data_IF_024999453790
#
_entry.id   IF_024999453790
#
_cell.length_a   1.000
_cell.length_b   1.000
_cell.length_c   1.000
_cell.angle_alpha   90.00
_cell.angle_beta   90.00
_cell.angle_gamma   90.00
#
_symmetry.space_group_name_H-M   'P 1'
#
loop_
_entity.id
_entity.type
_entity.pdbx_description
1 polymer ?
#
# COMPACT_ATOMS: atom_id res chain seq x y z
N UNK A 1 -23.85 47.69 -7.90
CA UNK A 1 -22.75 46.62 -7.23
C UNK A 1 -23.48 45.69 -7.06
N UNK A 2 -24.23 44.92 -7.68
CA UNK A 2 -24.42 43.09 -7.52
C UNK A 2 -24.24 42.21 -8.28
N UNK A 3 -23.69 43.13 -9.29
CA UNK A 3 -22.70 41.43 -9.99
C UNK A 3 -21.62 41.03 -9.85
N UNK A 4 -20.71 41.71 -9.29
CA UNK A 4 -19.26 41.56 -8.98
C UNK A 4 -19.36 40.46 -7.98
N UNK A 5 -20.62 40.45 -6.94
CA UNK A 5 -20.26 39.65 -5.37
C UNK A 5 -21.05 37.99 -6.19
N UNK A 6 -22.03 38.08 -6.94
CA UNK A 6 -22.57 37.20 -6.95
C UNK A 6 -21.42 36.25 -8.50
N UNK A 7 -20.77 36.84 -9.30
CA UNK A 7 -19.27 35.92 -10.09
C UNK A 7 -18.44 35.86 -9.06
N UNK A 8 -18.10 35.98 -7.37
CA UNK A 8 -17.18 35.40 -6.50
C UNK A 8 -18.03 34.67 -6.10
N UNK A 9 -19.23 34.32 -5.44
CA UNK A 9 -19.54 33.31 -5.26
C UNK A 9 -19.99 32.30 -6.31
N UNK A 10 -19.71 32.49 -7.27
CA UNK A 10 -20.23 31.31 -8.50
C UNK A 10 -18.38 30.66 -8.63
N UNK A 11 -17.69 31.46 -8.73
CA UNK A 11 -16.17 30.92 -9.02
C UNK A 11 -15.46 30.21 -7.27
N UNK A 12 -16.20 30.86 -6.16
CA UNK A 12 -16.24 29.46 -4.99
C UNK A 12 -16.82 28.61 -5.19
N UNK A 13 -17.81 28.48 -5.70
CA UNK A 13 -18.50 27.14 -5.40
C UNK A 13 -18.37 26.36 -6.35
N UNK A 14 -17.36 26.76 -7.94
CA UNK A 14 -16.60 26.03 -8.26
C UNK A 14 -15.57 25.52 -8.01
N UNK A 15 -14.29 26.15 -7.24
CA UNK A 15 -13.24 25.96 -6.52
C UNK A 15 -13.24 24.81 -5.58
N UNK A 16 -14.58 24.76 -4.75
CA UNK A 16 -15.11 23.82 -3.53
C UNK A 16 -15.26 22.42 -4.26
N UNK A 17 -16.55 22.44 -5.44
CA UNK A 17 -16.59 21.28 -6.46
C UNK A 17 -15.12 20.30 -6.91
N UNK A 18 -14.27 21.36 -7.35
CA UNK A 18 -12.97 20.75 -7.95
C UNK A 18 -12.62 20.06 -6.81
N UNK A 19 -12.09 20.74 -5.68
CA UNK A 19 -11.46 20.09 -4.33
C UNK A 19 -12.00 19.17 -3.60
N UNK A 20 -13.13 19.31 -3.90
CA UNK A 20 -14.27 17.69 -3.90
C UNK A 20 -13.68 17.02 -4.02
N UNK A 21 -13.91 17.00 -5.71
CA UNK A 21 -13.46 15.82 -6.36
C UNK A 21 -12.06 15.79 -6.27
N UNK A 22 -10.89 16.36 -6.08
CA UNK A 22 -9.84 16.44 -5.69
C UNK A 22 -9.89 15.21 -4.81
N UNK A 23 -9.88 15.74 -3.59
CA UNK A 23 -9.84 15.34 -2.35
C UNK A 23 -10.72 13.63 -2.29
N UNK A 24 -11.80 13.82 -3.14
CA UNK A 24 -12.47 11.82 -3.36
C UNK A 24 -11.52 11.07 -3.90
N UNK A 25 -10.67 11.71 -5.11
CA UNK A 25 -9.78 11.10 -5.79
C UNK A 25 -8.43 10.34 -4.85
N UNK A 26 -7.59 11.37 -4.10
CA UNK A 26 -6.69 11.02 -3.31
C UNK A 26 -7.31 9.92 -2.51
N UNK A 27 -8.25 10.29 -1.53
CA UNK A 27 -8.94 9.01 -1.02
C UNK A 27 -9.26 8.15 -1.23
N UNK A 28 -9.91 7.23 -2.82
CA UNK A 28 -9.76 5.98 -3.19
C UNK A 28 -8.74 5.96 -3.71
N UNK A 29 -8.15 6.93 -4.06
CA UNK A 29 -6.00 6.35 -4.68
C UNK A 29 -5.53 5.86 -3.54
N UNK A 30 -5.46 6.09 -2.23
CA UNK A 30 -5.37 5.67 -0.72
C UNK A 30 -5.99 4.48 -0.59
N UNK A 31 -7.05 4.27 -0.86
CA UNK A 31 -7.98 2.68 0.05
C UNK A 31 -7.06 1.76 -1.35
N UNK A 32 -6.80 2.19 -2.73
CA UNK A 32 -6.23 1.07 -3.63
C UNK A 32 -4.95 0.24 -2.67
N UNK A 33 -4.44 1.64 -2.51
CA UNK A 33 -2.79 1.43 -1.85
C UNK A 33 -2.62 0.35 -0.60
N UNK A 34 -3.55 0.20 -0.15
CA UNK A 34 -3.59 -0.69 1.17
C UNK A 34 -3.32 -1.42 1.30
N UNK A 35 -1.59 -2.19 1.97
CA UNK A 35 -1.75 -3.20 1.67
C UNK A 35 -2.28 -4.25 1.61
N UNK A 36 -3.15 -5.22 1.75
CA UNK A 36 -3.82 -6.52 2.18
C UNK A 36 -4.44 -6.62 3.24
N UNK A 37 -2.86 -7.57 3.36
CA UNK A 37 -2.30 -8.22 4.61
C UNK A 37 -1.05 -8.43 4.66
N UNK A 38 -0.27 -8.03 6.12
CA UNK A 38 1.26 -7.76 6.54
C UNK A 38 1.26 -9.49 6.97
N UNK A 39 2.47 -10.12 6.44
CA UNK A 39 3.11 -11.24 7.84
C UNK A 39 4.64 -10.89 7.92
N UNK A 40 4.81 -12.17 8.94
CA UNK A 40 6.06 -11.94 9.56
C UNK A 40 6.96 -13.42 8.90
N UNK A 41 7.63 -13.44 8.32
CA UNK A 41 8.86 -14.82 8.29
C UNK A 41 10.07 -14.64 8.47
N UNK A 42 10.27 -15.50 9.48
CA UNK A 42 11.63 -15.98 10.22
C UNK A 42 12.59 -16.79 9.39
N UNK A 43 13.39 -16.31 9.14
CA UNK A 43 14.62 -17.48 7.99
C UNK A 43 15.09 -17.50 9.08
N UNK A 44 16.08 -18.72 8.46
CA UNK A 44 17.85 -19.86 9.51
C UNK A 44 18.39 -19.04 8.41
N UNK A 45 18.54 -18.40 7.23
CA UNK A 45 19.82 -17.04 6.71
C UNK A 45 19.32 -16.14 5.98
N UNK A 46 19.30 -15.19 6.02
CA UNK A 46 19.19 -13.77 4.84
C UNK A 46 19.41 -14.39 3.60
N UNK A 47 20.48 -14.52 3.48
CA UNK A 47 20.88 -14.93 2.17
C UNK A 47 21.17 -13.58 1.47
N UNK A 48 20.59 -13.27 0.24
CA UNK A 48 20.36 -12.38 -0.73
C UNK A 48 19.08 -11.38 -0.82
N UNK A 49 18.27 -11.92 0.47
CA UNK A 49 17.17 -11.25 0.75
C UNK A 49 17.15 -9.46 0.98
N UNK A 50 16.81 -8.71 0.03
CA UNK A 50 16.61 -7.31 0.44
C UNK A 50 15.29 -6.93 0.49
N UNK A 51 15.25 -5.48 1.06
CA UNK A 51 13.72 -4.53 1.13
C UNK A 51 13.92 -4.18 -0.16
N UNK A 52 12.03 -4.91 -0.71
CA UNK A 52 11.83 -4.30 -1.58
C UNK A 52 11.67 -5.33 -2.67
N UNK A 53 12.49 -6.72 -2.32
CA UNK A 53 12.45 -7.55 -3.16
C UNK A 53 10.92 -8.38 -3.58
N UNK A 54 10.59 -8.74 -4.27
CA UNK A 54 9.52 -9.58 -4.70
C UNK A 54 8.86 -10.70 -4.07
N UNK A 55 7.95 -10.67 -3.76
CA UNK A 55 7.65 -11.60 -3.42
C UNK A 55 6.45 -12.76 -4.13
N UNK A 56 7.11 -13.90 -4.68
CA UNK A 56 6.15 -14.49 -5.89
C UNK A 56 6.27 -15.58 -5.79
N UNK A 57 4.78 -15.93 -5.98
CA UNK A 57 4.01 -17.14 -5.85
C UNK A 57 3.31 -17.93 -7.00
N UNK A 58 3.95 -18.78 -7.26
CA UNK A 58 4.01 -19.83 -9.56
C UNK A 58 3.70 -18.62 -10.50
N UNK A 59 4.83 -17.74 -10.71
CA UNK A 59 5.49 -16.87 -11.03
C UNK A 59 4.79 -15.67 -11.11
N UNK A 60 4.29 -15.32 -10.48
CA UNK A 60 3.17 -14.04 -10.11
C UNK A 60 3.40 -13.23 -9.29
N UNK A 61 4.09 -11.69 -8.91
CA UNK A 61 4.24 -11.08 -8.00
C UNK A 61 2.63 -11.16 -6.95
N UNK A 62 3.17 -11.56 -5.73
CA UNK A 62 1.75 -11.37 -4.95
C UNK A 62 2.33 -10.12 -3.42
N UNK A 63 3.74 -10.03 -3.30
CA UNK A 63 3.83 -9.37 -2.48
C UNK A 63 5.03 -8.38 -2.81
N UNK A 64 5.62 -8.00 -1.23
CA UNK A 64 6.90 -7.30 -1.55
C UNK A 64 7.39 -7.75 0.04
N UNK A 65 8.86 -7.31 0.49
CA UNK A 65 9.76 -7.35 1.62
C UNK A 65 9.46 -5.75 1.74
N UNK A 66 8.84 -5.47 2.94
CA UNK A 66 8.78 -3.95 3.24
C UNK A 66 9.79 -3.95 4.45
N UNK A 67 10.54 -4.70 5.07
CA UNK A 67 11.68 -4.57 5.89
C UNK A 67 11.97 -5.90 6.61
N UNK A 68 13.79 -5.69 6.96
CA UNK A 68 14.14 -7.07 7.46
C UNK A 68 14.83 -6.71 8.83
N UNK A 69 14.67 -7.56 10.01
CA UNK A 69 15.06 -7.08 11.26
C UNK A 69 15.94 -8.18 11.46
N UNK A 70 16.32 -8.13 12.82
CA UNK A 70 16.46 -9.45 14.07
C UNK A 70 15.82 -9.71 14.81
N UNK A 71 15.44 -10.96 15.25
CA UNK A 71 14.92 -11.06 16.35
C UNK A 71 15.11 -13.06 16.89
N UNK A 72 15.31 -12.21 17.97
CA UNK A 72 16.27 -13.62 18.53
C UNK A 72 17.67 -13.98 18.28
N UNK A 73 18.10 -13.21 17.42
CA UNK A 73 19.76 -13.40 17.00
C UNK A 73 19.16 -13.91 15.43
N UNK A 74 17.90 -14.40 14.55
CA UNK A 74 17.49 -14.87 13.35
C UNK A 74 17.37 -13.96 12.89
N UNK A 75 17.19 -13.90 11.24
CA UNK A 75 16.52 -12.65 10.50
C UNK A 75 14.93 -13.46 10.13
N UNK A 76 14.39 -11.57 10.26
CA UNK A 76 12.64 -11.92 10.27
C UNK A 76 12.33 -10.57 9.18
N UNK A 77 11.36 -10.82 8.02
CA UNK A 77 11.20 -10.11 6.85
C UNK A 77 9.88 -9.80 7.62
N UNK A 78 9.61 -8.42 7.22
CA UNK A 78 8.09 -7.86 6.78
C UNK A 78 8.10 -8.28 5.52
N UNK A 79 6.94 -9.07 5.33
CA UNK A 79 6.09 -8.95 4.10
C UNK A 79 5.06 -8.60 4.06
N UNK A 80 4.88 -7.32 2.80
CA UNK A 80 4.05 -6.79 2.34
C UNK A 80 3.04 -7.32 1.09
N UNK A 81 1.77 -7.85 1.24
CA UNK A 81 1.05 -8.85 0.08
C UNK A 81 -0.04 -7.61 -0.34
N UNK A 82 0.25 -7.62 -1.44
CA UNK A 82 -0.82 -7.23 -2.70
C UNK A 82 -2.05 -7.63 -2.79
N UNK A 83 -2.03 -8.94 -2.72
CA UNK A 83 -3.24 -9.59 -2.85
C UNK A 83 -3.34 -10.50 -1.74
N UNK A 84 -4.73 -10.44 -1.19
CA UNK A 84 -5.16 -11.70 -0.28
C UNK A 84 -5.42 -13.21 -1.04
N UNK A 85 -4.81 -13.52 -1.85
CA UNK A 85 -4.38 -14.38 -2.63
C UNK A 85 -4.26 -15.69 -1.16
N UNK A 86 -5.15 -16.31 -0.57
CA UNK A 86 -5.08 -17.40 0.11
C UNK A 86 -3.54 -18.04 0.49
N UNK A 87 -3.00 -17.80 0.96
CA UNK A 87 -1.47 -17.95 1.49
C UNK A 87 -1.94 -18.93 2.62
N UNK A 88 -2.12 -20.40 2.48
CA UNK A 88 -2.57 -21.25 3.76
C UNK A 88 -1.09 -21.36 4.43
N UNK A 89 -1.81 -21.92 5.87
CA UNK A 89 -1.34 -21.90 7.41
C UNK A 89 0.19 -22.48 6.74
N UNK A 90 0.01 -23.91 5.80
CA UNK A 90 1.25 -24.47 5.48
C UNK A 90 1.99 -24.29 4.64
N UNK A 91 1.88 -22.93 3.53
CA UNK A 91 2.88 -22.28 3.01
C UNK A 91 4.18 -22.35 3.37
N UNK A 92 5.38 -22.76 2.33
CA UNK A 92 6.34 -22.34 2.85
C UNK A 92 7.36 -21.55 1.72
N UNK A 93 7.66 -20.43 2.45
CA UNK A 93 8.87 -19.58 1.70
C UNK A 93 10.35 -20.28 1.75
N UNK A 94 10.66 -20.35 0.59
CA UNK A 94 11.97 -20.16 0.23
C UNK A 94 12.68 -19.35 -0.32
#
# INVERSE_FOLDING_TARGET
MNGRLSRLTGYACVFLVLAAVLAGAMAFAREISRPERRIQVQFSELGTLMRQDPVVQNGAIIGRVEDIHLRDGLPVADIELFRSDFIAEDSRFV
#
